data_IF_713380088921
#
_entry.id   IF_713380088921
#
_cell.length_a   1.000
_cell.length_b   1.000
_cell.length_c   1.000
_cell.angle_alpha   90.00
_cell.angle_beta   90.00
_cell.angle_gamma   90.00
#
_symmetry.space_group_name_H-M   'P 1'
#
loop_
_entity.id
_entity.type
_entity.pdbx_description
1 polymer ?
#
# COMPACT_ATOMS: atom_id res chain seq x y z
N UNK A 1 -3.81 -55.41 -0.24
CA UNK A 1 -3.03 -54.60 -0.89
C UNK A 1 -3.94 -53.67 -0.97
N UNK A 2 -4.16 -52.67 -0.23
CA UNK A 2 -4.57 -51.46 -0.46
C UNK A 2 -3.86 -50.20 0.28
N UNK A 3 -3.16 -49.47 -0.48
CA UNK A 3 -2.53 -48.19 -0.48
C UNK A 3 -2.21 -47.50 -1.77
N UNK A 4 -2.41 -46.10 -1.58
CA UNK A 4 -2.15 -44.61 -2.42
C UNK A 4 -3.95 -44.35 -3.60
N UNK A 5 -4.65 -43.93 -2.57
CA UNK A 5 -5.18 -42.83 -2.91
C UNK A 5 -5.41 -41.95 -1.67
N UNK A 6 -5.11 -40.73 -2.60
CA UNK A 6 -5.32 -38.84 -2.35
C UNK A 6 -4.86 -38.54 -0.90
N UNK A 7 -3.59 -38.06 -1.12
CA UNK A 7 -3.13 -36.51 -0.24
C UNK A 7 -1.71 -36.36 -1.20
N UNK A 8 -2.88 -36.03 -3.10
CA UNK A 8 -2.10 -34.33 -3.82
C UNK A 8 -3.18 -33.58 -3.31
N UNK A 9 -2.61 -33.06 -2.02
CA UNK A 9 -3.57 -31.81 -1.99
C UNK A 9 -3.05 -31.10 -3.17
N UNK A 10 -3.85 -30.53 -4.17
CA UNK A 10 -3.63 -29.51 -5.01
C UNK A 10 -2.94 -28.19 -4.71
N UNK A 11 -2.16 -27.81 -4.61
CA UNK A 11 -1.19 -27.03 -4.51
C UNK A 11 -2.06 -25.75 -5.45
N UNK A 12 -3.01 -25.64 -5.23
CA UNK A 12 -4.04 -24.03 -5.80
C UNK A 12 -3.26 -23.26 -6.44
N UNK A 13 -3.39 -23.69 -7.55
CA UNK A 13 -2.29 -22.40 -8.76
C UNK A 13 -2.62 -21.23 -8.37
N UNK A 14 -1.56 -20.20 -7.73
CA UNK A 14 -1.79 -18.89 -7.17
C UNK A 14 -1.84 -18.07 -8.66
N UNK A 15 -2.29 -17.36 -9.22
CA UNK A 15 -2.02 -16.97 -10.03
C UNK A 15 -1.28 -15.26 -9.91
N UNK A 16 -0.31 -15.63 -10.67
CA UNK A 16 0.52 -14.47 -9.98
C UNK A 16 -0.45 -13.55 -10.34
N UNK A 17 0.56 -12.54 -9.38
CA UNK A 17 -0.38 -11.03 -8.89
C UNK A 17 -0.08 -10.10 -10.06
N UNK A 18 -0.96 -9.84 -10.52
CA UNK A 18 -1.13 -8.54 -11.63
C UNK A 18 -0.02 -7.59 -11.30
N UNK A 19 0.98 -7.11 -12.46
CA UNK A 19 2.58 -6.26 -11.91
C UNK A 19 1.57 -4.94 -11.54
N UNK A 20 0.35 -4.22 -11.99
CA UNK A 20 0.09 -3.23 -11.73
C UNK A 20 -0.45 -3.18 -10.36
N UNK A 21 -0.57 -4.38 -9.30
CA UNK A 21 -1.06 -4.31 -8.25
C UNK A 21 0.01 -3.44 -7.02
N UNK A 22 -0.36 -3.00 -6.45
CA UNK A 22 0.95 -2.00 -5.87
C UNK A 22 0.66 -2.22 -4.02
N UNK A 23 -1.00 -2.62 -3.17
CA UNK A 23 -1.48 -2.91 -2.27
C UNK A 23 -0.15 -4.34 -1.55
N UNK A 24 0.28 -3.99 -0.42
CA UNK A 24 1.06 -4.78 0.55
C UNK A 24 0.60 -3.88 2.00
N UNK A 25 0.73 -5.13 2.57
CA UNK A 25 0.90 -4.77 4.19
C UNK A 25 2.05 -4.44 4.64
N UNK A 26 1.81 -3.32 5.52
CA UNK A 26 3.05 -2.51 6.74
C UNK A 26 3.31 -1.62 5.47
N UNK A 27 2.72 -0.96 4.72
CA UNK A 27 2.49 0.46 4.05
C UNK A 27 1.35 1.35 4.45
N UNK A 28 1.44 2.59 4.52
CA UNK A 28 0.31 3.92 4.50
C UNK A 28 -0.08 3.98 3.52
N UNK A 29 -1.55 4.33 3.44
CA UNK A 29 -1.88 5.04 1.84
C UNK A 29 -3.06 6.09 2.60
N UNK A 30 -3.13 7.05 1.35
CA UNK A 30 -4.55 7.97 2.04
C UNK A 30 -5.37 7.29 1.22
N UNK A 31 -6.92 7.66 1.81
CA UNK A 31 -8.05 7.49 1.43
C UNK A 31 -8.75 8.68 0.63
N UNK A 32 -9.02 8.05 -0.91
CA UNK A 32 -9.31 9.42 -1.82
C UNK A 32 -10.75 9.20 -2.21
N UNK A 33 -11.39 7.60 -1.98
CA UNK A 33 -13.20 7.88 -2.63
C UNK A 33 -13.91 8.46 -2.38
N UNK A 34 -14.11 9.34 -3.18
CA UNK A 34 -15.39 10.32 -2.47
C UNK A 34 -16.68 9.54 -1.94
N UNK A 35 -16.74 8.02 -2.08
CA UNK A 35 -18.46 7.46 -1.67
C UNK A 35 -17.79 8.01 -0.25
N UNK A 36 -16.52 7.97 0.40
CA UNK A 36 -15.93 7.88 2.05
C UNK A 36 -16.03 9.42 2.19
N UNK A 37 -16.44 10.47 1.74
CA UNK A 37 -16.60 11.59 2.31
C UNK A 37 -17.90 11.75 2.90
N UNK A 38 -19.00 11.30 3.18
CA UNK A 38 -20.28 10.97 3.33
C UNK A 38 -19.87 10.06 5.21
N UNK A 39 -18.93 9.45 5.04
CA UNK A 39 -18.37 8.60 6.25
C UNK A 39 -17.74 9.65 6.68
N UNK A 40 -16.98 10.32 6.78
CA UNK A 40 -16.07 11.66 7.21
C UNK A 40 -14.28 10.54 7.14
N UNK A 41 -13.96 9.82 5.91
CA UNK A 41 -12.96 9.30 5.90
C UNK A 41 -12.01 9.73 4.66
N UNK A 42 -13.19 10.53 3.64
CA UNK A 42 -11.77 11.46 2.66
C UNK A 42 -10.71 11.99 2.74
N UNK A 43 -9.58 11.97 2.44
CA UNK A 43 -8.17 12.31 3.23
C UNK A 43 -7.42 11.59 3.89
N UNK A 44 -8.73 10.56 4.69
CA UNK A 44 -8.01 10.34 5.87
C UNK A 44 -6.27 9.10 5.22
N UNK A 45 -5.80 8.67 6.10
CA UNK A 45 -4.54 8.35 6.06
C UNK A 45 -4.80 7.04 6.76
N UNK A 46 -4.57 5.74 6.66
CA UNK A 46 -4.48 4.41 6.81
C UNK A 46 -3.77 3.38 6.97
N UNK A 47 -3.19 2.64 7.37
CA UNK A 47 -2.48 1.24 7.75
C UNK A 47 -3.21 0.28 7.33
N UNK A 48 -2.21 -0.32 6.25
CA UNK A 48 -2.76 -1.62 5.66
C UNK A 48 -2.16 -3.01 6.40
N UNK A 49 -3.07 -3.00 6.87
CA UNK A 49 -3.06 -4.48 8.39
C UNK A 49 -3.12 -5.38 7.91
N UNK A 50 -3.78 -5.88 6.32
CA UNK A 50 -4.13 -6.91 6.05
C UNK A 50 -3.99 -7.30 4.10
N UNK A 51 -4.01 -7.81 3.94
CA UNK A 51 -3.66 -8.16 2.16
C UNK A 51 -3.19 -9.56 1.76
N UNK A 52 -3.88 -10.12 1.09
CA UNK A 52 -3.33 -11.36 0.46
C UNK A 52 -3.44 -11.40 -0.90
N UNK A 53 -3.01 -12.31 -1.63
CA UNK A 53 -2.54 -12.26 -3.10
C UNK A 53 -4.41 -12.63 -3.79
N UNK A 54 -4.33 -13.48 -3.16
CA UNK A 54 -6.10 -14.00 -3.77
C UNK A 54 -7.03 -12.77 -3.86
N UNK A 55 -7.04 -11.63 -3.65
CA UNK A 55 -7.53 -10.60 -3.40
C UNK A 55 -6.89 -9.14 -3.51
N UNK A 56 -5.67 -9.31 -4.57
CA UNK A 56 -4.78 -8.01 -4.41
C UNK A 56 -4.58 -6.75 -4.78
N UNK A 57 -5.95 -6.50 -5.41
CA UNK A 57 -6.58 -5.56 -5.69
C UNK A 57 -7.25 -4.76 -4.38
N UNK A 58 -7.86 -5.60 -3.30
CA UNK A 58 -8.56 -5.70 -1.60
C UNK A 58 -7.45 -5.27 -0.63
N UNK A 59 -7.90 -4.63 0.54
CA UNK A 59 -6.75 -4.57 1.57
C UNK A 59 -7.29 -4.52 2.65
N UNK A 60 -7.54 -4.60 3.79
CA UNK A 60 -7.75 -4.11 5.31
C UNK A 60 -7.03 -3.43 6.01
N UNK A 61 -7.48 -1.72 6.23
CA UNK A 61 -6.37 -0.69 6.50
C UNK A 61 -7.27 -0.15 7.70
N UNK A 62 -6.36 -0.16 8.75
CA UNK A 62 -7.14 0.55 10.16
C UNK A 62 -6.51 2.29 9.43
N UNK A 63 -7.39 3.09 9.90
CA UNK A 63 -7.28 4.14 9.78
C UNK A 63 -6.37 4.89 11.28
N UNK A 64 -5.63 5.59 10.83
CA UNK A 64 -4.69 6.73 11.61
C UNK A 64 -4.29 8.16 11.70
N UNK A 65 -5.23 8.60 11.01
CA UNK A 65 -5.03 10.20 11.16
C UNK A 65 -6.72 10.71 10.24
N UNK A 66 -7.23 10.97 10.50
CA UNK A 66 -8.20 11.67 10.17
C UNK A 66 -7.69 13.18 9.25
N UNK A 67 -8.70 13.72 8.03
CA UNK A 67 -8.14 15.14 7.85
C UNK A 67 -9.55 16.18 7.73
N UNK A 68 -10.55 15.40 7.05
CA UNK A 68 -11.48 15.96 6.72
C UNK A 68 -13.30 15.10 7.36
N UNK A 69 -13.49 15.78 8.65
CA UNK A 69 -14.49 15.20 9.43
C UNK A 69 -15.58 16.27 9.36
N UNK A 70 -16.63 15.66 8.75
CA UNK A 70 -17.92 16.65 8.86
C UNK A 70 -18.44 16.54 10.38
N UNK A 71 -19.40 16.94 10.92
CA UNK A 71 -19.85 17.09 12.38
C UNK A 71 -21.12 16.08 11.94
N UNK A 72 -21.41 14.88 12.88
CA UNK A 72 -22.17 14.20 12.52
C UNK A 72 -21.55 12.71 11.96
N UNK A 73 -20.62 12.98 11.75
CA UNK A 73 -19.84 11.42 10.76
C UNK A 73 -19.77 10.36 12.13
N UNK A 74 -19.26 9.48 11.30
CA UNK A 74 -19.20 8.60 12.36
C UNK A 74 -17.23 7.67 12.14
N UNK A 75 -16.48 8.53 11.41
CA UNK A 75 -15.22 8.43 11.47
C UNK A 75 -14.24 8.45 12.64
N UNK A 76 -13.70 7.66 13.01
CA UNK A 76 -12.74 7.43 13.84
C UNK A 76 -11.77 6.76 13.66
N UNK A 77 -10.26 7.31 14.63
CA UNK A 77 -8.81 6.70 14.05
C UNK A 77 -9.30 5.39 14.78
N UNK A 78 -8.32 4.21 14.29
CA UNK A 78 -8.84 2.86 14.81
C UNK A 78 -9.36 2.38 14.11
N UNK A 79 -10.65 2.89 13.13
CA UNK A 79 -11.34 2.16 12.32
C UNK A 79 -11.25 1.42 11.34
N UNK A 80 -11.31 0.14 10.86
CA UNK A 80 -11.12 -0.99 10.77
C UNK A 80 -11.56 -0.38 9.15
N UNK A 81 -11.14 -0.70 8.13
CA UNK A 81 -11.94 -0.22 5.97
C UNK A 81 -11.69 -1.82 5.53
N UNK A 82 -12.38 -1.79 4.66
CA UNK A 82 -11.76 -2.98 3.63
C UNK A 82 -11.54 -1.94 2.72
N UNK A 83 -10.72 -1.81 1.72
CA UNK A 83 -10.50 -0.52 0.68
C UNK A 83 -9.84 -1.21 -0.64
N UNK A 84 -10.42 -0.81 -1.82
CA UNK A 84 -9.85 -1.20 -2.78
C UNK A 84 -8.72 -0.65 -3.26
N UNK A 85 -7.51 -0.29 -3.98
CA UNK A 85 -6.65 0.15 -4.33
C UNK A 85 -6.76 1.35 -5.19
N UNK A 86 -7.87 1.07 -5.96
CA UNK A 86 -8.84 2.80 -7.13
C UNK A 86 -8.80 3.23 -5.85
N UNK A 87 -9.16 3.13 -4.47
CA UNK A 87 -9.72 4.39 -3.64
C UNK A 87 -8.88 5.05 -2.86
N UNK A 88 -7.37 3.97 -2.95
CA UNK A 88 -6.17 4.61 -2.23
C UNK A 88 -5.03 5.36 -3.08
N UNK A 89 -4.65 6.25 -2.50
CA UNK A 89 -3.62 6.60 -3.16
C UNK A 89 -2.23 6.28 -2.24
N UNK A 90 -1.01 6.40 -2.50
CA UNK A 90 0.50 6.31 -1.99
C UNK A 90 0.56 7.50 -0.64
N UNK A 91 1.60 7.30 -0.26
CA UNK A 91 1.69 8.07 0.93
C UNK A 91 3.32 8.39 1.06
N UNK A 92 4.12 9.47 0.65
CA UNK A 92 5.24 9.79 1.23
C UNK A 92 5.39 10.35 2.69
N UNK A 93 6.46 10.13 3.31
CA UNK A 93 7.09 10.39 4.59
C UNK A 93 7.04 11.53 4.67
N UNK A 94 7.82 12.42 5.60
CA UNK A 94 8.76 13.75 5.53
C UNK A 94 9.87 12.77 5.10
N UNK A 95 10.80 13.88 4.72
CA UNK A 95 12.53 13.73 4.23
C UNK A 95 13.06 13.02 5.54
N UNK A 96 13.92 11.81 4.92
CA UNK A 96 14.18 11.03 6.40
C UNK A 96 13.66 9.60 6.69
N UNK A 97 12.50 9.75 6.25
CA UNK A 97 11.35 8.80 6.42
C UNK A 97 11.57 7.42 5.77
N UNK A 98 11.21 6.43 6.31
CA UNK A 98 11.03 4.25 5.24
C UNK A 98 10.08 4.85 4.30
N UNK A 99 10.53 4.21 3.60
CA UNK A 99 9.63 4.11 2.27
C UNK A 99 9.95 2.87 1.36
N UNK A 100 8.91 2.31 1.28
CA UNK A 100 9.28 0.77 0.32
C UNK A 100 8.21 1.17 -1.01
N UNK A 101 9.19 0.42 -2.21
CA UNK A 101 8.82 0.70 -3.32
C UNK A 101 7.90 -0.77 -3.90
N UNK A 102 6.98 -0.01 -4.36
CA UNK A 102 4.98 -0.92 -3.97
C UNK A 102 4.65 -1.52 -5.41
N UNK A 103 5.06 -0.54 -6.29
CA UNK A 103 4.91 -1.32 -7.67
C UNK A 103 5.22 -2.55 -8.10
N UNK A 104 4.79 -3.38 -8.26
CA UNK A 104 5.41 -4.96 -8.53
C UNK A 104 6.28 -5.25 -10.06
N UNK A 105 5.65 -3.87 -11.09
CA UNK A 105 6.51 -3.80 -12.22
C UNK A 105 7.73 -3.22 -12.40
N UNK A 106 8.03 -2.60 -11.05
CA UNK A 106 9.28 -1.51 -10.96
C UNK A 106 10.20 -2.52 -10.48
N UNK A 107 11.84 -2.58 -10.97
CA UNK A 107 12.86 -2.98 -10.94
C UNK A 107 13.26 -3.26 -9.46
N UNK A 108 13.30 -2.22 -8.68
CA UNK A 108 13.04 -2.04 -6.97
C UNK A 108 12.05 -2.51 -6.41
N UNK A 109 10.52 -3.09 -6.80
CA UNK A 109 9.62 -3.58 -6.25
C UNK A 109 9.94 -4.16 -5.12
N UNK A 110 9.29 -4.23 -3.78
CA UNK A 110 10.00 -4.36 -2.14
C UNK A 110 11.17 -4.39 -1.74
N UNK A 111 11.63 -3.42 -2.52
CA UNK A 111 12.92 -2.96 -1.60
C UNK A 111 12.20 -1.67 -0.52
N UNK A 112 13.02 -1.71 0.62
CA UNK A 112 12.98 -0.33 1.30
C UNK A 112 14.10 0.53 1.31
N UNK A 113 13.61 1.65 1.51
CA UNK A 113 14.30 2.79 1.33
C UNK A 113 14.13 4.06 2.07
N UNK A 114 15.02 4.94 1.91
CA UNK A 114 14.90 6.65 2.75
C UNK A 114 14.56 7.25 1.52
N UNK A 115 13.46 8.23 2.26
CA UNK A 115 13.17 9.53 1.23
C UNK A 115 14.16 10.57 1.58
N UNK A 116 14.87 10.59 0.31
CA UNK A 116 15.89 11.82 0.46
C UNK A 116 15.55 13.20 0.02
N UNK A 117 14.50 13.13 -1.42
CA UNK A 117 13.69 14.36 -2.15
C UNK A 117 12.64 13.65 -2.74
N UNK A 118 11.69 14.66 -3.05
CA UNK A 118 10.89 15.03 -4.23
C UNK A 118 11.08 15.90 -5.15
N UNK A 119 10.96 15.22 -7.03
CA UNK A 119 10.72 16.47 -7.86
C UNK A 119 8.81 16.30 -8.01
N UNK A 120 8.43 17.31 -7.73
CA UNK A 120 7.15 17.65 -7.86
C UNK A 120 6.74 17.76 -8.85
N UNK A 121 7.77 18.30 -9.60
CA UNK A 121 7.40 18.55 -11.25
C UNK A 121 7.25 17.19 -11.92
N UNK A 122 7.92 16.14 -11.77
CA UNK A 122 7.73 15.18 -12.42
C UNK A 122 6.94 13.60 -11.77
N UNK A 123 6.52 14.32 -10.87
CA UNK A 123 5.88 13.68 -9.48
C UNK A 123 6.71 12.60 -9.04
N UNK A 124 7.58 12.16 -8.88
CA UNK A 124 8.95 10.91 -8.52
C UNK A 124 9.56 11.64 -7.01
N UNK A 125 9.66 10.97 -6.01
CA UNK A 125 10.41 10.42 -5.17
C UNK A 125 11.94 10.19 -5.03
N UNK A 126 12.88 10.89 -4.59
CA UNK A 126 13.87 10.18 -4.60
C UNK A 126 14.45 9.66 -3.53
N UNK A 127 14.96 8.44 -3.20
CA UNK A 127 15.00 7.25 -2.29
C UNK A 127 16.19 6.37 -2.34
N UNK A 128 16.70 6.82 -1.16
CA UNK A 128 17.67 5.71 -0.91
C UNK A 128 17.67 4.36 -0.77
N UNK A 129 18.22 3.50 -1.64
CA UNK A 129 17.98 2.17 -1.59
C UNK A 129 19.61 1.86 -0.83
N UNK A 130 19.23 0.84 0.24
CA UNK A 130 20.26 -0.07 0.84
C UNK A 130 21.13 -0.88 -0.04
N UNK A 131 22.36 -0.45 -0.78
CA UNK A 131 23.08 -1.78 -1.80
C UNK A 131 22.56 -0.97 -3.13
N UNK A 132 22.00 -0.07 -3.27
CA UNK A 132 21.95 0.63 -4.47
C UNK A 132 22.85 2.48 -4.49
N UNK A 133 24.17 1.92 -5.04
CA UNK A 133 24.84 2.96 -5.69
C UNK A 133 24.71 4.33 -5.55
N UNK A 134 23.71 4.91 -5.98
CA UNK A 134 22.97 5.95 -6.59
C UNK A 134 21.43 6.08 -5.57
N UNK A 135 21.28 7.07 -5.71
CA UNK A 135 19.68 7.63 -4.82
C UNK A 135 18.65 7.48 -6.39
N UNK A 136 17.36 6.59 -6.38
CA UNK A 136 16.63 6.18 -7.02
C UNK A 136 15.41 7.10 -7.24
N UNK A 137 15.47 7.66 -8.45
CA UNK A 137 14.21 7.95 -9.07
C UNK A 137 12.69 7.04 -9.27
N UNK A 138 12.12 7.60 -8.50
CA UNK A 138 10.50 6.19 -8.43
C UNK A 138 9.03 7.24 -8.67
N UNK A 139 8.25 6.68 -9.40
CA UNK A 139 6.69 7.54 -8.97
C UNK A 139 6.66 7.89 -7.69
N UNK A 140 5.82 8.79 -7.39
CA UNK A 140 4.89 8.67 -6.30
C UNK A 140 3.94 7.39 -6.61
N UNK A 141 3.03 7.03 -7.07
CA UNK A 141 2.11 5.54 -7.28
C UNK A 141 2.89 4.79 -7.08
N UNK A 142 4.47 4.59 -7.00
CA UNK A 142 5.22 2.98 -6.75
C UNK A 142 5.98 2.96 -5.51
N UNK A 143 5.96 4.27 -5.10
CA UNK A 143 6.65 4.21 -3.64
C UNK A 143 5.82 4.81 -2.53
N UNK A 144 5.26 4.24 -1.16
CA UNK A 144 4.69 4.25 0.24
C UNK A 144 5.53 4.12 1.24
N UNK A 145 5.08 5.67 2.15
CA UNK A 145 5.64 5.00 3.83
C UNK A 145 5.21 3.76 4.16
N UNK A 146 6.18 3.39 4.65
CA UNK A 146 6.13 2.11 5.76
C UNK A 146 5.75 2.63 7.18
N UNK A 147 4.83 1.69 7.47
CA UNK A 147 4.09 1.80 8.76
C UNK A 147 5.39 1.82 10.07
N UNK A 148 4.83 2.68 10.85
CA UNK A 148 5.46 3.06 12.19
C UNK A 148 5.38 1.10 13.07
#
# INVERSE_FOLDING_TARGET
>A
EARRKRHAAAAASAQPVPRDCWLRKGIVVKLVDSSLASLGYQGAKADVVQWDASSPRVARVVVVSLRNTTAGSSARIGATLEVSQTHCETVLPAYGGSVVVVNRGHKYAGRNGTLISIDEKAFEAIVRIPDVKEDVRVSYDDVSKVCA
#
